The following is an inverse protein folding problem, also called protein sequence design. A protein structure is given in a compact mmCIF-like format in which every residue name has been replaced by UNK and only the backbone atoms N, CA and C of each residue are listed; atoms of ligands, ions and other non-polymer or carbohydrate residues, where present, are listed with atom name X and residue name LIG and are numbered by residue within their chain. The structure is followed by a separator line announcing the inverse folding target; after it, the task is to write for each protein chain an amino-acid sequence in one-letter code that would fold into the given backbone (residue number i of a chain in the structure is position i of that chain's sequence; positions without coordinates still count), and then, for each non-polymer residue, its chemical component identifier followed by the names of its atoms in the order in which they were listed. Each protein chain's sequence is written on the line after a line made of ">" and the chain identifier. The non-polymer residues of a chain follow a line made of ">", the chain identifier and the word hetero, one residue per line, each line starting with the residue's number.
data_IF_378842180373
#
_entry.id   IF_378842180373
#
_cell.length_a   1.000
_cell.length_b   1.000
_cell.length_c   1.000
_cell.angle_alpha   90.00
_cell.angle_beta   90.00
_cell.angle_gamma   90.00
#
_symmetry.space_group_name_H-M   'P 1'
#
loop_
_entity.id
_entity.type
_entity.pdbx_description
1 polymer ?
#
# COMPACT_ATOMS: atom_id res chain seq x y z
N UNK A 1 -6.77 41.78 46.63
CA UNK A 1 -6.55 40.89 48.06
C UNK A 1 -8.22 41.04 49.00
N UNK A 2 -8.73 39.94 49.30
CA UNK A 2 -8.13 38.64 50.18
C UNK A 2 -8.52 37.44 49.40
N UNK A 3 -8.20 36.30 50.38
CA UNK A 3 -8.13 35.46 50.37
C UNK A 3 -8.26 34.01 49.44
N UNK A 4 -7.17 33.37 49.23
CA UNK A 4 -6.36 31.82 48.95
C UNK A 4 -6.76 31.45 50.56
N UNK A 5 -7.42 30.50 50.42
CA UNK A 5 -7.72 29.03 51.52
C UNK A 5 -8.38 28.13 50.52
N UNK A 6 -8.24 26.69 50.64
CA UNK A 6 -7.45 26.18 51.06
C UNK A 6 -7.77 24.94 50.23
N UNK A 7 -7.39 23.37 51.23
CA UNK A 7 -6.72 22.47 50.92
C UNK A 7 -6.83 20.89 50.86
N UNK A 8 -6.53 20.40 49.88
CA UNK A 8 -6.20 18.69 50.09
C UNK A 8 -4.99 17.99 49.17
N UNK A 9 -4.05 18.38 50.35
CA UNK A 9 -3.05 16.87 50.36
C UNK A 9 -3.49 16.18 51.10
N UNK A 10 -3.50 14.83 50.88
CA UNK A 10 -3.39 13.58 51.64
C UNK A 10 -2.91 12.37 50.98
N UNK A 11 -1.83 11.89 50.89
CA UNK A 11 -1.68 10.12 51.06
C UNK A 11 -0.48 9.75 49.23
N UNK A 12 0.60 9.61 49.30
CA UNK A 12 1.04 8.77 50.49
C UNK A 12 1.74 7.94 49.49
N UNK A 13 3.07 7.79 49.60
CA UNK A 13 4.06 7.27 49.01
C UNK A 13 4.71 5.67 49.65
N UNK A 14 4.34 4.81 48.99
CA UNK A 14 4.06 3.36 49.03
C UNK A 14 4.82 2.46 48.03
N UNK A 15 6.80 2.21 48.32
CA UNK A 15 7.25 1.09 47.71
C UNK A 15 6.67 0.20 47.96
N UNK A 16 6.02 -0.76 47.43
CA UNK A 16 6.46 -2.42 47.23
C UNK A 16 7.14 -2.94 46.15
N UNK A 17 8.59 -3.68 46.72
CA UNK A 17 9.27 -4.36 45.35
C UNK A 17 9.03 -5.65 45.64
N UNK A 18 9.26 -6.53 44.75
CA UNK A 18 9.24 -7.89 44.52
C UNK A 18 7.88 -9.14 44.56
N UNK A 19 7.50 -8.91 43.09
CA UNK A 19 7.68 -10.40 42.92
C UNK A 19 8.11 -10.77 41.35
N UNK A 20 8.75 -10.95 41.23
CA UNK A 20 10.09 -11.92 40.11
C UNK A 20 8.80 -12.86 39.92
N UNK A 21 8.69 -12.81 38.40
CA UNK A 21 8.11 -14.17 37.83
C UNK A 21 9.37 -13.85 36.31
N UNK A 22 10.55 -14.61 36.76
CA UNK A 22 10.61 -15.21 36.02
C UNK A 22 10.18 -16.28 34.99
N UNK A 23 9.75 -16.45 33.87
CA UNK A 23 9.27 -17.15 32.62
C UNK A 23 10.52 -17.18 31.54
N UNK A 24 11.36 -18.09 31.68
CA UNK A 24 12.56 -18.37 30.58
C UNK A 24 11.21 -19.04 29.47
N UNK A 25 12.40 -18.96 28.16
CA UNK A 25 11.97 -19.22 27.37
C UNK A 25 11.06 -18.71 26.20
N UNK A 26 11.71 -17.87 25.23
CA UNK A 26 10.63 -17.33 24.36
C UNK A 26 11.54 -16.66 23.33
N UNK A 27 12.97 -16.69 22.77
CA UNK A 27 13.27 -16.53 21.98
C UNK A 27 12.58 -16.38 20.15
N UNK A 28 11.56 -15.55 20.64
CA UNK A 28 11.37 -15.46 18.98
C UNK A 28 12.15 -14.67 18.29
N UNK A 29 13.05 -15.51 17.47
CA UNK A 29 14.11 -14.68 16.36
C UNK A 29 12.92 -13.91 15.40
N UNK A 30 13.38 -12.90 15.69
CA UNK A 30 13.30 -11.86 14.50
C UNK A 30 13.76 -12.48 13.23
N UNK A 31 13.59 -12.90 13.10
CA UNK A 31 13.84 -13.40 11.47
C UNK A 31 14.13 -12.61 10.79
N UNK A 32 15.82 -12.96 10.78
CA UNK A 32 16.46 -12.23 10.14
C UNK A 32 16.02 -12.18 7.88
N UNK A 33 15.49 -11.55 7.99
CA UNK A 33 14.77 -11.24 5.86
C UNK A 33 13.19 -10.96 6.11
N UNK A 34 13.09 -9.81 6.80
CA UNK A 34 11.51 -8.74 6.47
C UNK A 34 12.29 -8.42 4.92
N UNK A 35 12.33 -8.84 3.85
CA UNK A 35 12.45 -8.05 2.77
C UNK A 35 11.59 -7.61 2.89
N UNK A 36 11.62 -5.85 2.47
CA UNK A 36 10.67 -5.44 2.50
C UNK A 36 9.86 -5.57 0.90
N UNK A 37 9.09 -6.88 0.86
CA UNK A 37 8.86 -6.69 -0.29
C UNK A 37 7.73 -5.73 -1.39
N UNK A 38 8.21 -5.55 -2.26
CA UNK A 38 7.66 -4.92 -3.73
C UNK A 38 6.72 -5.65 -3.96
N UNK A 39 5.61 -4.40 -5.02
CA UNK A 39 4.75 -4.94 -5.57
C UNK A 39 5.38 -6.76 -6.09
N UNK A 40 4.52 -7.84 -6.61
CA UNK A 40 4.78 -9.01 -7.01
C UNK A 40 3.59 -9.41 -7.24
N UNK A 41 2.91 -9.56 -8.58
CA UNK A 41 1.90 -9.60 -9.77
C UNK A 41 1.14 -11.21 -8.83
N UNK A 42 2.02 -11.88 -8.67
CA UNK A 42 1.65 -13.31 -7.74
C UNK A 42 1.02 -12.96 -6.20
N UNK A 43 1.52 -12.23 -5.58
CA UNK A 43 1.31 -11.77 -4.16
C UNK A 43 0.34 -10.95 -4.17
N UNK A 44 -0.68 -10.86 -4.97
CA UNK A 44 -1.73 -9.61 -4.82
C UNK A 44 -3.19 -10.24 -4.41
N UNK A 45 -2.73 -11.24 -3.50
CA UNK A 45 -4.32 -12.17 -2.97
C UNK A 45 -5.21 -12.98 -3.97
N UNK A 46 -4.97 -12.70 -5.42
CA UNK A 46 -5.96 -12.94 -6.13
C UNK A 46 -5.53 -14.37 -6.33
N UNK A 47 -6.34 -15.68 -6.53
CA UNK A 47 -6.48 -16.88 -6.31
C UNK A 47 -5.52 -17.34 -7.94
N UNK A 48 -4.62 -18.25 -7.65
CA UNK A 48 -4.47 -18.76 -9.00
C UNK A 48 -5.65 -19.31 -9.96
N UNK A 49 -6.16 -17.95 -11.11
CA UNK A 49 -6.67 -18.00 -12.00
C UNK A 49 -7.30 -16.74 -12.60
N UNK A 50 -8.55 -16.80 -13.48
CA UNK A 50 -9.21 -15.64 -13.93
C UNK A 50 -9.72 -14.97 -13.23
N UNK A 51 -9.14 -13.82 -12.93
CA UNK A 51 -10.59 -13.05 -11.78
C UNK A 51 -11.47 -12.46 -12.20
N UNK A 52 -12.84 -12.40 -12.35
CA UNK A 52 -13.99 -12.12 -12.92
C UNK A 52 -13.67 -10.47 -12.59
N UNK A 53 -13.78 -10.03 -11.46
CA UNK A 53 -13.60 -8.57 -11.33
C UNK A 53 -12.84 -7.84 -12.47
N UNK A 54 -11.11 -8.76 -12.21
CA UNK A 54 -10.14 -7.92 -12.90
C UNK A 54 -10.60 -8.38 -14.49
N UNK A 55 -11.21 -8.95 -15.22
CA UNK A 55 -10.97 -9.10 -16.83
C UNK A 55 -12.74 -8.30 -16.87
N UNK A 56 -13.66 -8.11 -15.84
CA UNK A 56 -14.87 -7.37 -16.16
C UNK A 56 -14.62 -5.64 -16.08
N UNK A 57 -13.28 -5.33 -15.15
CA UNK A 57 -12.44 -3.83 -15.27
C UNK A 57 -11.65 -3.69 -16.33
N UNK A 58 -11.36 -4.29 -17.12
CA UNK A 58 -10.31 -4.76 -18.35
C UNK A 58 -11.36 -4.10 -19.23
N UNK A 59 -12.48 -4.78 -19.50
CA UNK A 59 -13.84 -4.52 -20.56
C UNK A 59 -14.38 -3.26 -20.57
N UNK A 60 -14.62 -3.16 -19.16
CA UNK A 60 -15.61 -1.79 -18.66
C UNK A 60 -14.48 -0.43 -19.40
N UNK A 61 -15.45 0.50 -19.61
CA UNK A 61 -15.18 1.69 -19.51
C UNK A 61 -14.68 2.05 -18.24
N UNK A 62 -13.74 3.47 -18.15
CA UNK A 62 -13.86 3.89 -17.07
C UNK A 62 -14.49 5.27 -16.63
N UNK A 63 -15.55 5.18 -15.75
CA UNK A 63 -16.36 6.14 -15.36
C UNK A 63 -16.06 7.29 -14.80
N UNK A 64 -15.20 7.22 -13.98
CA UNK A 64 -14.39 7.79 -12.83
C UNK A 64 -14.72 7.14 -11.60
N UNK A 65 -15.45 6.37 -10.86
CA UNK A 65 -15.61 5.88 -9.82
C UNK A 65 -14.72 4.88 -9.49
N UNK A 66 -14.34 5.70 -8.24
CA UNK A 66 -13.31 4.58 -7.39
C UNK A 66 -13.93 3.24 -7.09
N UNK A 67 -14.87 2.55 -6.61
CA UNK A 67 -15.63 1.54 -6.66
C UNK A 67 -15.21 0.83 -7.59
N UNK A 68 -15.16 1.05 -8.78
CA UNK A 68 -14.72 0.44 -9.55
C UNK A 68 -13.43 -0.61 -9.76
N UNK A 69 -12.32 0.22 -8.90
CA UNK A 69 -11.14 -0.90 -9.35
C UNK A 69 -11.41 -1.66 -8.34
N UNK A 70 -11.36 -3.36 -8.54
CA UNK A 70 -11.44 -4.21 -7.70
C UNK A 70 -9.78 -3.95 -6.86
N UNK A 71 -10.94 -4.31 -5.34
CA UNK A 71 -9.59 -3.77 -3.73
C UNK A 71 -10.10 -2.32 -3.39
N UNK A 72 -10.78 -1.46 -4.42
CA UNK A 72 -11.10 0.31 -3.74
C UNK A 72 -12.76 -0.26 -3.02
N UNK A 73 -12.47 -0.48 -1.91
CA UNK A 73 -13.76 -0.43 -0.99
C UNK A 73 -13.98 0.97 -0.56
N UNK A 74 -15.30 1.68 -0.12
CA UNK A 74 -15.49 2.89 0.63
C UNK A 74 -14.64 3.58 1.76
N UNK A 75 -13.64 2.42 2.48
CA UNK A 75 -12.88 2.78 3.58
C UNK A 75 -11.39 3.66 2.90
N UNK A 76 -10.94 3.02 1.75
CA UNK A 76 -9.53 3.31 1.09
C UNK A 76 -10.22 3.96 -0.16
N UNK A 77 -11.12 4.47 -0.59
CA UNK A 77 -11.78 6.00 -1.18
C UNK A 77 -11.71 6.86 -0.34
N UNK A 78 -12.46 6.95 0.99
CA UNK A 78 -11.43 8.19 2.32
C UNK A 78 -10.43 8.39 1.91
N UNK A 79 -9.61 7.02 2.40
CA UNK A 79 -7.86 7.42 2.64
C UNK A 79 -7.44 8.06 1.25
N UNK A 80 -7.96 7.81 -0.04
CA UNK A 80 -7.02 8.37 -1.31
C UNK A 80 -7.69 9.84 -1.56
N UNK A 81 -9.16 10.12 -0.75
CA UNK A 81 -9.58 11.35 -0.47
C UNK A 81 -8.88 12.20 0.34
N UNK A 82 -7.99 11.94 1.07
CA UNK A 82 -7.36 12.12 2.01
C UNK A 82 -6.03 12.70 1.51
N UNK A 83 -5.46 14.64 1.59
CA UNK A 83 -4.28 14.82 1.03
C UNK A 83 -4.71 16.26 0.49
N UNK A 84 -3.71 17.34 0.23
CA UNK A 84 -3.31 17.92 -0.59
C UNK A 84 -3.01 18.06 -1.86
N UNK A 85 -3.66 18.78 -2.90
CA UNK A 85 -3.44 18.85 -4.13
C UNK A 85 -3.59 17.50 -4.95
N UNK A 86 -1.96 17.24 -5.38
CA UNK A 86 -2.00 16.21 -6.20
C UNK A 86 -1.88 14.47 -5.73
N UNK A 87 -2.19 14.42 -4.18
CA UNK A 87 -2.03 13.50 -3.94
C UNK A 87 -3.62 13.46 -3.45
N UNK A 88 -4.30 13.83 -3.64
CA UNK A 88 -6.03 13.97 -3.11
C UNK A 88 -6.59 13.15 -4.95
N UNK A 89 -6.79 12.15 -4.50
CA UNK A 89 -7.17 11.23 -5.40
C UNK A 89 -9.04 11.15 -5.66
N UNK A 90 -9.92 11.61 -6.06
CA UNK A 90 -11.55 11.50 -6.23
C UNK A 90 -12.07 10.72 -6.84
N UNK A 91 -11.80 10.72 -8.10
CA UNK A 91 -12.00 9.85 -9.34
C UNK A 91 -10.75 8.99 -9.84
N UNK A 92 -11.36 7.89 -10.58
CA UNK A 92 -10.30 6.92 -11.13
C UNK A 92 -9.64 7.34 -12.29
N UNK A 93 -9.73 8.48 -13.10
CA UNK A 93 -8.89 9.16 -13.71
C UNK A 93 -7.38 9.71 -13.51
N UNK A 94 -7.64 10.37 -11.95
CA UNK A 94 -7.03 11.24 -11.34
C UNK A 94 -5.83 9.80 -10.56
N UNK A 95 -6.60 8.54 -10.33
CA UNK A 95 -5.52 7.44 -9.63
C UNK A 95 -4.50 6.85 -11.21
N UNK A 96 -5.45 6.95 -11.92
CA UNK A 96 -4.37 6.84 -13.41
C UNK A 96 -3.15 7.49 -13.62
N UNK A 97 -3.82 9.16 -13.74
CA UNK A 97 -2.76 9.92 -13.61
C UNK A 97 -1.55 9.91 -12.62
N UNK A 98 -2.30 9.33 -11.24
CA UNK A 98 -0.64 9.52 -10.25
C UNK A 98 -0.07 8.36 -10.74
N UNK A 99 -1.06 6.70 -11.29
CA UNK A 99 0.39 5.94 -11.61
C UNK A 99 1.18 6.67 -12.88
N UNK A 100 0.53 7.35 -13.80
CA UNK A 100 1.10 7.13 -14.84
C UNK A 100 2.48 8.91 -14.64
N UNK A 101 2.13 9.45 -13.56
CA UNK A 101 3.04 10.58 -13.18
C UNK A 101 4.37 9.76 -12.39
N UNK A 102 3.95 9.04 -11.50
CA UNK A 102 5.28 7.66 -10.80
C UNK A 102 5.73 7.29 -11.95
N UNK A 103 5.71 7.50 -13.28
CA UNK A 103 6.46 6.88 -14.53
C UNK A 103 7.35 7.47 -15.01
N UNK A 104 8.42 8.17 -13.58
CA UNK A 104 9.45 9.21 -13.97
C UNK A 104 10.63 8.61 -15.08
N UNK A 105 11.21 9.12 -15.32
CA UNK A 105 12.80 9.13 -15.78
C UNK A 105 13.26 8.86 -14.89
N UNK A 106 14.36 8.19 -14.74
CA UNK A 106 15.91 7.65 -14.08
C UNK A 106 16.65 9.14 -13.87
N UNK A 107 16.91 9.67 -13.31
CA UNK A 107 17.67 11.27 -12.86
C UNK A 107 19.43 10.92 -13.77
N UNK A 108 19.71 9.69 -13.60
CA UNK A 108 20.80 9.42 -13.86
C UNK A 108 21.35 9.56 -15.68
N UNK A 109 20.49 8.69 -16.09
CA UNK A 109 20.52 8.15 -17.38
C UNK A 109 19.23 9.05 -18.66
N UNK A 110 18.16 9.54 -18.11
CA UNK A 110 17.34 10.09 -18.58
C UNK A 110 16.33 8.95 -19.01
N UNK A 111 16.55 7.83 -19.13
CA UNK A 111 15.70 6.58 -19.53
C UNK A 111 14.63 6.38 -18.76
N UNK A 112 13.43 5.94 -19.45
CA UNK A 112 12.05 5.57 -18.51
C UNK A 112 12.59 4.68 -17.59
N UNK A 113 12.31 5.01 -16.35
CA UNK A 113 11.78 3.69 -15.08
C UNK A 113 11.46 1.97 -15.69
N UNK A 114 11.86 1.31 -15.13
CA UNK A 114 11.59 -0.28 -15.57
C UNK A 114 9.75 -0.16 -14.92
N UNK A 115 9.16 -1.14 -15.62
CA UNK A 115 7.82 -1.63 -15.58
C UNK A 115 8.01 -2.31 -13.83
N UNK A 116 8.67 -3.16 -13.38
CA UNK A 116 9.10 -3.70 -12.06
C UNK A 116 9.60 -1.94 -10.77
N UNK A 117 10.02 -1.51 -11.40
CA UNK A 117 9.76 -0.09 -10.39
C UNK A 117 8.78 0.78 -10.33
N UNK A 118 8.02 0.97 -11.48
CA UNK A 118 7.07 1.79 -11.31
C UNK A 118 5.86 1.23 -10.56
N UNK A 119 5.99 -0.19 -10.69
CA UNK A 119 4.94 -0.82 -10.20
C UNK A 119 5.16 -0.79 -8.03
N UNK A 120 6.29 -0.63 -8.33
CA UNK A 120 6.83 -0.98 -6.90
C UNK A 120 6.15 0.71 -6.15
N UNK A 121 7.52 2.17 -6.80
CA UNK A 121 6.57 3.36 -6.42
C UNK A 121 5.10 3.27 -6.43
N UNK A 122 4.56 2.99 -7.23
CA UNK A 122 3.52 2.79 -6.58
C UNK A 122 2.59 2.18 -5.27
N UNK A 123 3.06 1.13 -5.47
CA UNK A 123 2.35 0.00 -4.51
C UNK A 123 3.37 0.97 -3.10
N UNK A 124 4.53 1.36 -2.75
CA UNK A 124 4.81 1.94 -1.85
C UNK A 124 3.65 3.39 -1.64
N UNK A 125 3.51 4.07 -2.82
CA UNK A 125 2.50 5.43 -2.72
C UNK A 125 1.33 4.66 -1.70
N UNK A 126 0.61 3.89 -2.48
CA UNK A 126 -0.69 3.04 -1.72
C UNK A 126 -0.67 2.76 -0.49
N UNK A 127 0.67 2.45 -0.04
CA UNK A 127 1.10 2.31 1.16
C UNK A 127 1.49 2.96 1.86
N UNK A 128 1.75 4.30 1.82
CA UNK A 128 1.80 5.91 2.50
C UNK A 128 0.60 6.08 3.10
N UNK A 129 -0.14 5.99 2.27
CA UNK A 129 -1.61 5.96 2.00
C UNK A 129 -2.51 5.03 3.12
N UNK A 130 -2.04 4.53 3.69
CA UNK A 130 -2.53 3.19 4.02
C UNK A 130 -3.55 2.20 3.58
N UNK A 131 -3.64 1.77 2.19
CA UNK A 131 -4.51 0.96 1.92
C UNK A 131 -4.00 -0.31 2.01
N UNK A 132 -4.66 -1.37 2.50
CA UNK A 132 -4.66 -2.74 2.42
C UNK A 132 -4.32 -3.69 1.14
N UNK A 133 -5.19 -3.64 0.80
CA UNK A 133 -5.09 -4.45 -0.61
C UNK A 133 -4.20 -3.87 -1.74
N UNK A 134 -3.22 -3.19 -1.81
CA UNK A 134 -2.42 -2.74 -2.66
C UNK A 134 -1.96 -3.45 -4.03
N UNK A 135 -1.47 -4.30 -3.94
CA UNK A 135 -0.89 -5.35 -4.81
C UNK A 135 -2.33 -5.68 -6.04
N UNK A 136 -3.95 -6.01 -5.39
CA UNK A 136 -4.92 -6.07 -6.04
C UNK A 136 -4.73 -4.27 -7.05
N UNK A 137 -4.92 -3.43 -6.51
CA UNK A 137 -4.60 -2.62 -7.02
C UNK A 137 -3.96 -1.79 -8.36
N UNK A 138 -2.83 -2.22 -8.01
CA UNK A 138 -2.17 -1.86 -8.85
C UNK A 138 -2.07 -2.82 -9.96
N UNK A 139 -2.01 -3.89 -9.83
CA UNK A 139 -2.17 -5.32 -11.02
C UNK A 139 -3.79 -4.63 -11.90
N UNK A 140 -4.66 -4.39 -11.12
CA UNK A 140 -5.85 -3.71 -12.19
C UNK A 140 -5.59 -2.76 -12.90
N UNK A 141 -5.00 -1.29 -12.00
CA UNK A 141 -5.08 -0.28 -13.15
C UNK A 141 -3.25 -0.49 -14.11
N UNK A 142 -2.52 -1.04 -13.67
CA UNK A 142 -1.10 -1.73 -14.62
C UNK A 142 -1.82 -2.21 -15.56
N UNK A 143 -2.29 -3.71 -15.54
CA UNK A 143 -3.32 -4.18 -16.57
C UNK A 143 -4.12 -3.05 -17.27
N UNK A 144 -4.85 -2.22 -16.92
CA UNK A 144 -5.75 -0.93 -17.77
C UNK A 144 -5.23 -0.39 -18.85
N UNK A 145 -4.22 0.11 -17.93
CA UNK A 145 -3.31 1.53 -18.24
C UNK A 145 -2.39 0.70 -19.41
N UNK A 146 -1.84 -0.48 -19.69
CA UNK A 146 -1.43 -1.60 -20.49
C UNK A 146 -1.71 -1.50 -21.98
N UNK A 147 -3.49 -1.63 -21.63
CA UNK A 147 -4.48 -1.72 -22.97
C UNK A 147 -4.51 -0.46 -23.54
N UNK A 148 -4.34 0.92 -23.38
CA UNK A 148 -4.18 2.12 -23.84
C UNK A 148 -2.49 2.22 -23.88
N UNK A 149 -1.32 2.00 -23.32
CA UNK A 149 -0.12 2.61 -23.47
C UNK A 149 1.05 1.17 -23.57
N UNK A 150 0.78 0.34 -24.47
CA UNK A 150 1.21 -1.04 -24.39
C UNK A 150 3.05 -0.57 -24.05
N UNK A 151 3.49 -1.81 -23.40
CA UNK A 151 4.43 -1.68 -22.55
C UNK A 151 4.98 -1.08 -21.11
N UNK A 152 3.70 -0.39 -20.87
CA UNK A 152 3.80 0.12 -19.16
C UNK A 152 3.74 -0.99 -18.04
N UNK A 153 3.32 -2.49 -18.87
CA UNK A 153 3.36 -2.98 -17.50
C UNK A 153 3.59 -4.90 -18.26
N UNK A 154 4.22 -5.31 -18.10
CA UNK A 154 4.78 -7.10 -18.32
C UNK A 154 4.81 -7.93 -16.68
N UNK A 155 3.24 -8.57 -16.67
CA UNK A 155 3.62 -9.33 -15.70
C UNK A 155 4.86 -10.95 -15.69
N UNK A 156 5.51 -10.73 -16.64
CA UNK A 156 6.55 -11.69 -17.04
C UNK A 156 7.82 -11.38 -16.84
N UNK A 157 8.10 -10.03 -16.57
CA UNK A 157 9.05 -9.00 -15.94
C UNK A 157 9.75 -9.79 -14.44
N UNK A 158 8.52 -10.49 -13.78
CA UNK A 158 8.94 -10.88 -12.46
C UNK A 158 8.92 -12.20 -12.60
N UNK A 159 10.32 -12.83 -12.91
CA UNK A 159 10.61 -14.08 -12.76
C UNK A 159 10.95 -14.59 -11.43
N UNK A 160 10.00 -16.05 -10.81
CA UNK A 160 10.49 -16.17 -9.56
C UNK A 160 11.71 -17.63 -9.87
N UNK A 161 12.21 -17.38 -9.14
CA UNK A 161 13.36 -18.87 -9.19
C UNK A 161 12.85 -20.22 -9.31
N UNK A 162 11.61 -20.60 -9.01
CA UNK A 162 10.69 -21.43 -8.93
C UNK A 162 10.08 -22.17 -10.65
N UNK A 163 10.28 -20.83 -11.44
CA UNK A 163 10.53 -21.64 -12.56
C UNK A 163 11.47 -22.21 -13.36
N UNK A 164 12.36 -22.54 -13.18
CA UNK A 164 13.85 -22.69 -13.78
C UNK A 164 14.17 -24.66 -13.39
N UNK A 165 12.90 -25.41 -13.35
CA UNK A 165 12.82 -26.81 -12.61
C UNK A 165 12.71 -27.48 -14.10
#
# INVERSE_FOLDING_TARGET
>A
MPSCEAPWCRGGYSRSRRNLCVWLAGKTAISAGQQKTGYHPRQTGVGEGPDPALEAFKKAPITGLLSEVPGIGPKFSGLLGEGEGEDCIKNTFQLIGKFLVLRTSNEEDGKLIDCVEHCDKFYWWLQSKGIGFRGRIVQCIAEKVNMSYPGIYDREAWTDPQDEK
#
